data_IF_111720291953
#
_entry.id   IF_111720291953
#
_cell.length_a   1.000
_cell.length_b   1.000
_cell.length_c   1.000
_cell.angle_alpha   90.00
_cell.angle_beta   90.00
_cell.angle_gamma   90.00
#
_symmetry.space_group_name_H-M   'P 1'
#
loop_
_entity.id
_entity.type
_entity.pdbx_description
1 polymer ?
#
# COMPACT_ATOMS: atom_id res chain seq x y z
N UNK A 1 -39.44 -41.01 20.41
CA UNK A 1 -38.28 -40.41 19.83
C UNK A 1 -37.65 -40.22 20.84
N UNK A 2 -36.47 -41.87 21.57
CA UNK A 2 -35.43 -41.49 22.55
C UNK A 2 -34.57 -40.95 21.63
N UNK A 3 -33.55 -39.81 22.62
CA UNK A 3 -32.16 -39.08 22.26
C UNK A 3 -31.07 -40.67 21.61
N UNK A 4 -31.48 -41.72 21.64
CA UNK A 4 -30.71 -42.68 21.02
C UNK A 4 -31.11 -42.99 19.69
N UNK A 5 -32.68 -42.92 19.23
CA UNK A 5 -33.38 -43.37 18.02
C UNK A 5 -32.46 -42.17 17.59
N UNK A 6 -32.44 -40.76 18.05
CA UNK A 6 -32.60 -39.48 17.25
C UNK A 6 -31.02 -39.19 16.57
N UNK A 7 -30.31 -39.71 17.70
CA UNK A 7 -28.63 -39.81 17.53
C UNK A 7 -28.64 -40.80 16.10
N UNK A 8 -29.08 -41.86 15.92
CA UNK A 8 -29.03 -42.78 15.27
C UNK A 8 -29.54 -42.34 13.93
N UNK A 9 -30.51 -41.01 14.14
CA UNK A 9 -30.93 -40.85 12.85
C UNK A 9 -30.33 -39.50 12.04
N UNK A 10 -29.50 -38.93 12.72
CA UNK A 10 -28.50 -37.91 12.23
C UNK A 10 -27.22 -38.76 11.93
N UNK A 11 -26.91 -39.83 12.44
CA UNK A 11 -25.74 -40.55 11.94
C UNK A 11 -25.92 -40.83 10.77
N UNK A 12 -27.12 -41.38 10.11
CA UNK A 12 -27.91 -41.80 8.72
C UNK A 12 -27.87 -40.87 7.95
N UNK A 13 -28.33 -39.47 8.24
CA UNK A 13 -28.62 -37.92 7.24
C UNK A 13 -27.12 -37.81 7.14
N UNK A 14 -26.28 -38.21 8.05
CA UNK A 14 -24.92 -37.63 7.89
C UNK A 14 -24.02 -38.59 6.86
N UNK A 15 -24.56 -39.76 6.78
CA UNK A 15 -24.18 -40.83 5.92
C UNK A 15 -24.44 -40.38 4.35
N UNK A 16 -25.55 -40.22 4.17
CA UNK A 16 -25.78 -39.77 2.78
C UNK A 16 -26.03 -38.71 2.32
N UNK A 17 -25.57 -37.40 3.44
CA UNK A 17 -24.91 -36.01 2.68
C UNK A 17 -23.60 -36.77 1.80
N UNK A 18 -23.83 -35.62 0.96
CA UNK A 18 -22.44 -35.63 -0.04
C UNK A 18 -21.62 -34.48 0.85
N UNK A 19 -20.28 -34.90 1.42
CA UNK A 19 -19.13 -34.24 1.75
C UNK A 19 -18.70 -32.80 1.40
N UNK A 20 -19.08 -32.83 -0.01
CA UNK A 20 -18.63 -31.89 -0.99
C UNK A 20 -19.79 -30.80 -1.26
N UNK A 21 -20.57 -29.98 -0.43
CA UNK A 21 -21.69 -29.61 -0.74
C UNK A 21 -20.90 -28.09 -1.05
N UNK A 22 -20.05 -27.40 -1.92
CA UNK A 22 -20.07 -26.14 -2.65
C UNK A 22 -21.02 -25.10 -2.26
N UNK A 23 -22.00 -25.05 -1.76
CA UNK A 23 -23.03 -23.97 -1.14
C UNK A 23 -22.46 -22.87 -0.60
N UNK A 24 -22.70 -21.67 -0.96
CA UNK A 24 -21.86 -20.33 -0.01
C UNK A 24 -22.61 -20.44 1.23
N UNK A 25 -23.21 -20.91 1.62
CA UNK A 25 -24.39 -20.89 3.18
C UNK A 25 -23.47 -22.14 3.98
N UNK A 26 -22.70 -22.78 3.21
CA UNK A 26 -22.40 -24.15 4.62
C UNK A 26 -20.82 -23.63 4.48
N UNK A 27 -20.24 -22.40 4.47
CA UNK A 27 -19.46 -21.88 5.32
C UNK A 27 -19.80 -21.23 6.40
N UNK A 28 -20.70 -20.63 6.76
CA UNK A 28 -21.22 -20.25 8.23
C UNK A 28 -21.62 -21.34 9.33
N UNK A 29 -21.54 -22.42 8.47
CA UNK A 29 -21.92 -23.68 9.50
C UNK A 29 -21.10 -24.44 9.54
N UNK A 30 -19.99 -24.49 10.81
CA UNK A 30 -18.71 -25.16 10.76
C UNK A 30 -19.00 -26.88 11.07
N UNK A 31 -18.56 -27.94 10.15
CA UNK A 31 -18.89 -29.53 10.70
C UNK A 31 -18.14 -29.37 11.91
N UNK A 32 -18.39 -30.45 12.83
CA UNK A 32 -17.58 -29.91 14.20
C UNK A 32 -16.42 -30.81 13.75
N UNK A 33 -15.76 -31.55 13.30
CA UNK A 33 -14.94 -31.57 12.85
C UNK A 33 -13.89 -31.10 12.08
N UNK A 34 -14.05 -29.71 11.88
CA UNK A 34 -12.97 -28.40 11.30
C UNK A 34 -12.16 -28.09 11.69
N UNK A 35 -10.83 -28.13 11.08
CA UNK A 35 -9.79 -28.04 11.99
C UNK A 35 -9.64 -26.81 12.06
N UNK A 36 -9.32 -25.92 13.56
CA UNK A 36 -9.37 -24.73 14.55
C UNK A 36 -9.27 -23.54 12.84
N UNK A 37 -9.84 -22.21 13.00
CA UNK A 37 -10.01 -21.95 12.07
C UNK A 37 -8.29 -21.19 12.10
N UNK A 38 -7.62 -21.05 10.92
CA UNK A 38 -7.02 -20.53 10.97
C UNK A 38 -6.67 -18.75 11.68
N UNK A 39 -5.19 -19.07 12.69
CA UNK A 39 -5.73 -17.63 13.64
C UNK A 39 -5.35 -16.47 12.95
N UNK A 40 -5.84 -15.43 12.43
CA UNK A 40 -5.77 -14.31 12.19
C UNK A 40 -4.16 -13.89 12.27
N UNK A 41 -3.92 -13.17 11.34
CA UNK A 41 -2.34 -12.90 11.35
C UNK A 41 -2.38 -12.21 12.45
N UNK A 42 -0.84 -12.50 13.21
CA UNK A 42 -0.50 -11.46 14.26
C UNK A 42 -0.17 -10.05 14.26
N UNK A 43 -1.26 -9.37 14.69
CA UNK A 43 -0.65 -7.80 14.94
C UNK A 43 0.54 -7.39 15.30
N UNK A 44 1.48 -6.72 14.24
CA UNK A 44 2.99 -6.51 14.57
C UNK A 44 2.78 -5.63 15.47
N UNK A 45 3.46 -5.85 16.67
CA UNK A 45 3.62 -5.29 18.02
C UNK A 45 4.01 -3.63 17.58
N UNK A 46 3.70 -2.89 18.10
CA UNK A 46 5.11 -1.59 17.88
C UNK A 46 6.49 -1.81 18.34
N UNK A 47 6.63 -2.89 19.19
CA UNK A 47 8.09 -3.03 19.61
C UNK A 47 8.59 -3.93 17.97
N UNK A 48 7.72 -4.02 17.57
CA UNK A 48 8.02 -5.05 16.17
C UNK A 48 8.03 -4.07 15.25
N UNK A 49 7.59 -2.92 15.06
CA UNK A 49 7.63 -1.76 13.92
C UNK A 49 8.89 -1.07 14.21
N UNK A 50 9.27 -1.09 15.37
CA UNK A 50 10.37 0.07 15.47
C UNK A 50 11.76 -0.60 15.14
N UNK A 51 12.05 -1.99 15.63
CA UNK A 51 13.16 -2.54 15.06
C UNK A 51 13.26 -2.47 13.63
N UNK A 52 11.80 -3.01 12.71
CA UNK A 52 11.91 -2.71 11.02
C UNK A 52 12.19 -1.18 10.84
N UNK A 53 11.63 -0.29 11.18
CA UNK A 53 12.28 1.55 10.80
C UNK A 53 13.18 1.56 11.00
N UNK A 54 14.24 1.21 12.18
CA UNK A 54 15.44 1.19 12.55
C UNK A 54 16.47 0.37 11.58
N UNK A 55 15.81 -0.65 10.99
CA UNK A 55 16.68 -1.43 9.78
C UNK A 55 16.68 -0.66 8.10
N UNK A 56 15.01 -0.45 8.25
CA UNK A 56 15.38 0.40 7.19
C UNK A 56 16.14 1.80 7.02
N UNK A 57 15.54 2.46 8.28
CA UNK A 57 16.95 3.84 8.01
C UNK A 57 18.29 3.48 7.95
N UNK A 58 18.41 2.57 8.19
CA UNK A 58 20.07 1.97 8.86
C UNK A 58 20.36 1.50 7.07
N UNK A 59 19.34 1.11 6.45
CA UNK A 59 19.72 0.91 4.83
C UNK A 59 19.77 2.15 4.08
N UNK A 60 18.23 2.60 3.83
CA UNK A 60 18.63 3.69 3.20
C UNK A 60 19.46 5.04 3.37
N UNK A 61 20.12 4.97 4.85
CA UNK A 61 21.60 5.59 4.56
C UNK A 61 22.81 5.31 4.25
N UNK A 62 22.84 3.83 4.26
CA UNK A 62 23.84 3.40 3.64
C UNK A 62 23.75 3.53 1.58
N UNK A 63 22.68 3.94 1.36
CA UNK A 63 22.22 3.55 -0.58
C UNK A 63 22.72 5.08 -1.03
N UNK A 64 24.04 5.93 -0.50
CA UNK A 64 24.43 6.93 -0.54
C UNK A 64 25.96 6.83 -0.62
N UNK A 65 26.35 5.89 -1.67
CA UNK A 65 27.99 6.12 -2.15
C UNK A 65 28.30 4.97 -2.23
N UNK A 66 28.87 3.89 -2.92
CA UNK A 66 29.54 2.73 -3.19
C UNK A 66 29.35 2.46 -4.27
N UNK A 67 29.44 2.28 -5.47
CA UNK A 67 31.01 1.85 -5.85
C UNK A 67 32.06 3.12 -6.53
N UNK A 68 32.66 4.00 -6.27
CA UNK A 68 33.78 3.76 -7.11
C UNK A 68 33.86 5.56 -8.21
N UNK A 69 33.82 6.61 -7.68
CA UNK A 69 34.03 7.50 -8.66
C UNK A 69 34.36 8.82 -7.26
N UNK A 70 35.95 9.33 -7.37
CA UNK A 70 35.88 10.61 -6.80
C UNK A 70 35.51 11.23 -7.93
N UNK A 71 34.61 12.34 -7.68
CA UNK A 71 34.50 13.21 -8.36
C UNK A 71 34.04 14.68 -7.25
N UNK A 72 34.52 15.38 -7.64
CA UNK A 72 34.65 16.56 -7.28
C UNK A 72 33.79 17.39 -6.78
N UNK A 73 33.32 17.89 -6.05
CA UNK A 73 32.94 19.48 -5.63
C UNK A 73 31.80 19.96 -6.13
N UNK A 74 31.11 19.31 -7.48
CA UNK A 74 29.76 19.91 -8.15
C UNK A 74 28.42 19.47 -7.24
N UNK A 75 28.38 20.48 -6.70
CA UNK A 75 26.76 20.89 -6.38
C UNK A 75 25.99 19.41 -7.15
N UNK A 76 25.76 18.13 -6.69
CA UNK A 76 25.12 16.97 -7.21
C UNK A 76 23.67 17.89 -7.45
N UNK A 77 23.13 17.77 -8.66
CA UNK A 77 21.98 17.97 -8.94
C UNK A 77 21.12 17.68 -8.45
N UNK A 78 19.95 17.61 -7.62
CA UNK A 78 18.87 16.55 -7.18
C UNK A 78 18.45 16.08 -8.71
N UNK A 79 18.50 14.46 -8.27
CA UNK A 79 18.21 14.00 -9.22
C UNK A 79 16.74 14.38 -9.63
N UNK A 80 16.99 14.66 -11.30
CA UNK A 80 15.30 15.23 -11.90
C UNK A 80 14.72 14.27 -11.64
N UNK A 81 13.25 14.33 -10.73
CA UNK A 81 12.34 13.24 -10.31
C UNK A 81 11.36 12.98 -12.21
N UNK A 82 11.81 11.88 -12.89
CA UNK A 82 10.61 11.97 -14.05
C UNK A 82 9.82 10.76 -13.39
N UNK A 83 8.62 11.09 -13.48
CA UNK A 83 7.53 10.95 -13.32
C UNK A 83 6.86 9.69 -13.89
N UNK A 84 6.50 8.39 -12.91
CA UNK A 84 6.05 7.35 -13.52
C UNK A 84 4.49 7.40 -14.78
N UNK A 85 4.66 8.14 -15.45
CA UNK A 85 3.62 7.82 -16.40
C UNK A 85 2.87 6.62 -16.88
N UNK A 86 3.04 5.62 -16.84
CA UNK A 86 2.90 4.11 -17.57
C UNK A 86 3.58 3.28 -17.01
N UNK A 87 2.73 1.70 -17.13
CA UNK A 87 3.69 0.80 -16.11
C UNK A 87 5.29 0.70 -16.81
N UNK A 88 5.16 1.10 -18.26
CA UNK A 88 6.73 0.89 -18.92
C UNK A 88 7.75 1.83 -18.08
N UNK A 89 7.29 2.73 -17.82
CA UNK A 89 8.47 4.01 -16.91
C UNK A 89 8.71 3.81 -15.12
N UNK A 90 8.45 2.15 -14.88
CA UNK A 90 8.38 1.82 -13.76
C UNK A 90 10.32 0.93 -14.23
N UNK A 91 10.96 1.53 -13.35
CA UNK A 91 12.05 0.95 -12.81
C UNK A 91 11.49 -0.61 -11.98
N UNK A 92 12.66 -1.65 -11.88
CA UNK A 92 12.60 -2.68 -11.24
C UNK A 92 12.07 -2.43 -9.85
N UNK A 93 12.74 -1.58 -9.14
CA UNK A 93 12.30 -1.10 -7.64
C UNK A 93 11.08 -0.50 -7.78
N UNK A 94 10.46 0.43 -8.50
CA UNK A 94 9.41 0.87 -8.49
C UNK A 94 7.86 0.03 -9.07
N UNK A 95 8.68 -1.07 -9.70
CA UNK A 95 7.56 -1.95 -10.52
C UNK A 95 7.19 -2.59 -8.91
N UNK A 96 8.01 -3.49 -8.51
CA UNK A 96 7.82 -4.31 -6.55
C UNK A 96 7.47 -3.53 -6.03
N UNK A 97 7.30 -2.41 -5.63
CA UNK A 97 6.58 -1.50 -4.69
C UNK A 97 5.58 -1.03 -5.20
N UNK A 98 4.94 -1.10 -6.39
CA UNK A 98 3.63 -0.69 -7.13
C UNK A 98 2.82 -1.96 -7.03
N UNK A 99 3.55 -2.73 -7.69
CA UNK A 99 2.87 -4.43 -7.33
C UNK A 99 2.34 -4.88 -6.18
N UNK A 100 2.93 -4.40 -4.81
CA UNK A 100 2.28 -4.58 -3.58
C UNK A 100 1.68 -3.82 -2.85
N UNK A 101 1.74 -2.52 -3.37
CA UNK A 101 0.86 -1.27 -3.17
C UNK A 101 -0.90 -1.56 -3.58
N UNK A 102 -0.56 -2.03 -5.08
CA UNK A 102 -1.95 -2.68 -5.74
C UNK A 102 -2.75 -3.82 -5.05
N UNK A 103 -1.79 -5.03 -4.69
CA UNK A 103 -2.16 -5.99 -4.18
C UNK A 103 -2.89 -5.26 -3.21
N UNK A 104 -2.60 -4.81 -1.85
CA UNK A 104 -2.70 -4.31 -0.79
C UNK A 104 -3.99 -3.42 -0.73
N UNK A 105 -4.16 -2.53 -2.21
CA UNK A 105 -5.26 -1.81 -2.47
C UNK A 105 -6.39 -2.14 -3.02
N UNK A 106 -6.01 -3.49 -3.72
CA UNK A 106 -6.92 -4.12 -4.46
C UNK A 106 -6.98 -3.65 -5.99
N UNK A 107 -5.92 -2.69 -6.47
CA UNK A 107 -5.68 -2.07 -7.74
C UNK A 107 -5.14 -2.76 -8.41
N UNK A 108 -5.34 -3.00 -10.07
CA UNK A 108 -4.43 -3.02 -11.08
C UNK A 108 -3.23 -2.46 -10.89
N UNK A 109 -1.81 -2.85 -11.61
CA UNK A 109 -1.14 -2.12 -11.27
C UNK A 109 -1.01 -1.12 -12.29
N UNK A 110 -1.59 -1.02 -13.68
CA UNK A 110 -1.97 0.22 -14.48
C UNK A 110 -2.69 1.10 -13.49
N UNK A 111 -3.68 0.94 -12.55
CA UNK A 111 -4.76 1.80 -12.18
C UNK A 111 -4.00 2.30 -10.86
N UNK A 112 -3.19 1.51 -10.32
CA UNK A 112 -2.32 2.61 -9.07
C UNK A 112 -1.24 3.28 -9.92
N UNK A 113 -0.40 2.94 -10.94
CA UNK A 113 0.38 3.86 -11.14
C UNK A 113 -0.40 5.37 -11.95
N UNK A 114 -1.25 4.70 -12.69
CA UNK A 114 -2.29 6.26 -13.15
C UNK A 114 -2.60 7.31 -11.98
N UNK A 115 -3.14 6.40 -10.76
CA UNK A 115 -3.73 7.06 -9.90
C UNK A 115 -2.62 8.02 -8.96
N UNK A 116 -1.35 7.41 -8.86
CA UNK A 116 -0.04 8.32 -8.39
C UNK A 116 0.15 9.55 -9.39
N UNK A 117 0.49 9.00 -10.56
CA UNK A 117 0.30 10.25 -11.56
C UNK A 117 -0.11 11.66 -11.51
N UNK A 118 -1.79 10.70 -11.43
CA UNK A 118 -3.01 12.04 -11.54
C UNK A 118 -2.95 12.79 -9.74
N UNK A 119 -2.41 11.99 -8.89
CA UNK A 119 -2.04 12.72 -7.61
C UNK A 119 -0.83 13.81 -7.65
N UNK A 120 0.62 13.35 -8.44
CA UNK A 120 1.66 13.95 -8.63
C UNK A 120 1.10 15.29 -9.08
N UNK A 121 0.66 15.16 -10.32
CA UNK A 121 -0.16 16.12 -11.23
C UNK A 121 -0.78 17.27 -10.40
N UNK A 122 -1.50 16.76 -9.58
CA UNK A 122 -2.42 17.66 -8.96
C UNK A 122 -1.72 18.19 -7.60
N UNK A 123 -0.85 17.61 -7.33
CA UNK A 123 0.05 18.40 -6.01
C UNK A 123 1.11 19.49 -6.37
N UNK A 124 1.24 18.86 -8.16
CA UNK A 124 2.40 19.94 -8.54
C UNK A 124 1.52 21.23 -8.85
N UNK A 125 0.52 20.73 -9.42
CA UNK A 125 -0.48 22.22 -9.95
C UNK A 125 -0.71 22.99 -8.38
N UNK A 126 -1.23 22.12 -7.49
CA UNK A 126 -1.32 23.03 -6.31
C UNK A 126 -0.05 24.20 -5.79
N UNK A 127 1.22 23.40 -5.58
CA UNK A 127 2.39 23.90 -5.51
C UNK A 127 2.53 25.12 -6.49
N UNK A 128 2.19 25.09 -7.50
CA UNK A 128 2.44 26.49 -8.42
C UNK A 128 1.40 27.22 -8.45
N UNK A 129 0.43 26.89 -8.27
CA UNK A 129 -0.89 27.88 -8.06
C UNK A 129 -0.88 28.36 -6.49
N UNK A 130 -0.37 27.95 -5.28
CA UNK A 130 0.17 28.77 -4.47
C UNK A 130 1.23 29.47 -4.36
N UNK A 131 2.13 29.06 -5.09
CA UNK A 131 3.25 30.27 -5.52
C UNK A 131 3.15 31.70 -5.94
N UNK A 132 1.84 31.50 -7.02
CA UNK A 132 1.37 32.63 -7.85
C UNK A 132 0.72 33.39 -6.41
N UNK A 133 -0.38 32.79 -6.09
CA UNK A 133 -0.82 33.58 -4.91
C UNK A 133 -0.16 34.16 -3.86
N UNK A 134 1.03 33.59 -3.24
CA UNK A 134 2.21 34.41 -2.49
C UNK A 134 2.91 35.25 -3.59
N UNK A 135 3.20 35.01 -4.58
CA UNK A 135 4.15 36.47 -5.31
C UNK A 135 2.93 37.08 -5.64
N UNK A 136 1.61 37.42 -5.91
CA UNK A 136 0.54 38.13 -5.49
C UNK A 136 0.16 39.09 -4.82
N UNK A 137 0.23 38.35 -3.79
CA UNK A 137 0.02 38.58 -1.99
C UNK A 137 1.30 39.71 -1.66
N UNK A 138 2.35 39.76 -2.51
CA UNK A 138 3.96 40.31 -2.00
C UNK A 138 3.58 41.58 -3.08
N UNK A 139 3.38 41.26 -3.86
CA UNK A 139 3.13 42.26 -5.01
C UNK A 139 1.75 43.49 -4.43
N UNK A 140 0.95 43.25 -3.97
CA UNK A 140 -0.41 44.01 -3.48
C UNK A 140 0.23 44.30 -2.23
N UNK A 141 1.40 44.12 -1.18
CA UNK A 141 2.18 44.68 0.15
C UNK A 141 2.57 45.69 -0.46
N UNK A 142 3.95 45.58 -1.66
CA UNK A 142 4.48 46.33 -2.01
C UNK A 142 3.85 47.61 -2.86
N UNK A 143 2.71 47.11 -3.18
CA UNK A 143 1.99 48.50 -3.75
C UNK A 143 1.40 49.46 -2.72
N UNK A 144 0.67 48.60 -1.78
CA UNK A 144 0.16 49.78 -0.58
C UNK A 144 1.16 50.03 0.38
N UNK A 145 2.72 49.94 0.24
CA UNK A 145 3.65 50.47 0.85
C UNK A 145 3.89 51.78 0.07
N UNK A 146 4.34 51.88 -1.17
CA UNK A 146 4.95 52.52 -2.03
C UNK A 146 3.66 53.99 -2.17
N UNK A 147 2.37 53.73 -1.71
CA UNK A 147 1.19 54.74 -1.83
C UNK A 147 1.35 55.76 -0.28
N UNK A 148 1.92 55.18 0.27
CA UNK A 148 2.73 55.99 1.93
C UNK A 148 3.59 56.81 2.01
#
# INVERSE_FOLDING_TARGET
MTTEELDQYFAHIASTIDRKNDSEITKFFPSENAAPPEAPPRENTEQDNDHKMRKILGQAITVRGEEGSEQDGETLAEPSYEAFRSVEDLTETAQALYEAAGHISGLSLDEIVQAVYMLEQKMIYWQLKRRREEEREEEEEEEEEEVI
#
